data_IF_484583227096
#
_entry.id   IF_484583227096
#
_cell.length_a   1.000
_cell.length_b   1.000
_cell.length_c   1.000
_cell.angle_alpha   90.00
_cell.angle_beta   90.00
_cell.angle_gamma   90.00
#
_symmetry.space_group_name_H-M   'P 1'
#
loop_
_entity.id
_entity.type
_entity.pdbx_description
1 polymer ?
#
# COMPACT_ATOMS: atom_id res chain seq x y z
N UNK A 1 60.03 10.13 24.89
CA UNK A 1 59.61 10.98 23.31
C UNK A 1 58.23 9.54 22.78
N UNK A 2 57.10 10.35 23.57
CA UNK A 2 55.85 8.94 23.12
C UNK A 2 55.57 8.98 21.77
N UNK A 3 55.25 7.66 21.89
CA UNK A 3 54.67 6.78 20.46
C UNK A 3 53.36 6.99 20.12
N UNK A 4 52.85 8.05 18.96
CA UNK A 4 51.71 8.74 18.36
C UNK A 4 51.12 6.85 17.93
N UNK A 5 50.10 6.15 17.79
CA UNK A 5 49.28 5.36 17.16
C UNK A 5 48.30 6.09 16.42
N UNK A 6 48.14 5.59 15.18
CA UNK A 6 47.48 6.36 14.20
C UNK A 6 45.62 5.45 14.13
N UNK A 7 45.33 5.86 14.33
CA UNK A 7 43.79 5.75 14.36
C UNK A 7 43.10 5.39 12.91
N UNK A 8 43.42 4.12 12.45
CA UNK A 8 42.85 4.03 11.26
C UNK A 8 41.33 4.20 11.18
N UNK A 9 40.70 4.65 10.55
CA UNK A 9 39.34 5.49 10.01
C UNK A 9 38.29 4.37 9.42
N UNK A 10 37.90 3.75 10.22
CA UNK A 10 36.89 2.31 9.83
C UNK A 10 35.58 3.51 9.15
N UNK A 11 35.80 3.48 8.07
CA UNK A 11 34.12 3.51 7.43
C UNK A 11 33.44 2.59 8.05
N UNK A 12 32.20 3.16 8.50
CA UNK A 12 31.38 2.29 8.51
C UNK A 12 30.40 1.67 7.12
N UNK A 13 31.17 0.86 6.53
CA UNK A 13 30.00 0.09 5.65
C UNK A 13 29.24 -0.32 6.30
N UNK A 14 27.89 -0.09 6.08
CA UNK A 14 26.96 -0.57 6.41
C UNK A 14 26.66 -2.37 6.11
N UNK A 15 26.74 -2.67 7.59
CA UNK A 15 26.97 -4.61 7.62
C UNK A 15 25.68 -4.97 7.30
N UNK A 16 25.76 -5.32 6.11
CA UNK A 16 24.79 -6.77 5.24
C UNK A 16 24.27 -7.61 6.13
N UNK A 17 23.37 -7.28 7.44
CA UNK A 17 23.09 -8.66 8.26
C UNK A 17 22.11 -9.44 7.27
N UNK A 18 22.76 -10.96 7.55
CA UNK A 18 21.54 -11.88 7.11
C UNK A 18 20.59 -11.31 7.25
N UNK A 19 19.63 -12.05 6.69
CA UNK A 19 18.25 -11.51 6.27
C UNK A 19 17.23 -12.15 7.56
N UNK A 20 17.32 -11.06 8.61
CA UNK A 20 16.36 -10.78 10.08
C UNK A 20 15.59 -10.69 9.72
N UNK A 21 14.91 -9.91 8.49
CA UNK A 21 13.19 -9.85 8.29
C UNK A 21 12.54 -10.84 6.77
N UNK A 22 13.36 -11.47 6.77
CA UNK A 22 12.79 -12.83 6.16
C UNK A 22 12.03 -13.37 6.43
N UNK A 23 11.26 -13.81 7.56
CA UNK A 23 9.86 -14.54 8.23
C UNK A 23 8.99 -13.11 8.28
N UNK A 24 9.48 -11.56 8.74
CA UNK A 24 8.46 -10.93 8.54
C UNK A 24 8.06 -10.35 7.15
N UNK A 25 8.81 -10.02 5.97
CA UNK A 25 8.89 -10.12 4.68
C UNK A 25 7.41 -11.13 4.35
N UNK A 26 8.16 -12.44 4.72
CA UNK A 26 6.81 -13.11 4.01
C UNK A 26 5.66 -13.24 4.98
N UNK A 27 5.40 -13.39 6.07
CA UNK A 27 4.18 -12.68 6.91
C UNK A 27 3.56 -11.18 6.37
N UNK A 28 3.99 -10.29 6.17
CA UNK A 28 3.79 -8.79 5.39
C UNK A 28 2.96 -9.66 4.16
N UNK A 29 3.69 -10.16 3.21
CA UNK A 29 3.00 -10.09 1.97
C UNK A 29 1.94 -11.15 1.66
N UNK A 30 2.07 -12.66 2.68
CA UNK A 30 0.77 -13.09 2.93
C UNK A 30 -0.22 -12.21 3.52
N UNK A 31 -0.35 -11.45 4.38
CA UNK A 31 -1.12 -10.34 5.01
C UNK A 31 -1.80 -9.36 3.68
N UNK A 32 -0.90 -8.75 3.13
CA UNK A 32 -1.47 -7.88 1.72
C UNK A 32 -1.80 -8.81 0.76
N UNK A 33 -1.25 -10.21 0.50
CA UNK A 33 -2.31 -11.06 -0.14
C UNK A 33 -3.70 -11.48 0.02
N UNK A 34 -4.20 -10.86 1.62
CA UNK A 34 -5.73 -11.31 2.05
C UNK A 34 -5.35 -12.13 3.21
N UNK A 35 -3.90 -12.78 3.71
CA UNK A 35 -4.18 -13.13 5.24
C UNK A 35 -4.98 -14.30 5.14
N UNK A 36 -5.72 -14.27 6.18
CA UNK A 36 -6.76 -14.91 6.96
C UNK A 36 -8.59 -14.61 6.25
N UNK A 37 -8.46 -13.67 5.40
CA UNK A 37 -9.53 -13.29 5.31
C UNK A 37 -10.62 -14.22 4.65
N UNK A 38 -11.83 -13.97 5.09
CA UNK A 38 -12.71 -14.97 4.03
C UNK A 38 -12.96 -14.76 2.70
N UNK A 39 -13.00 -13.92 2.41
CA UNK A 39 -12.64 -13.19 0.97
C UNK A 39 -11.89 -12.33 0.53
N UNK A 40 -10.87 -12.47 -0.58
CA UNK A 40 -9.93 -11.71 -0.79
C UNK A 40 -10.63 -10.30 -1.48
N UNK A 41 -10.03 -9.23 -1.56
CA UNK A 41 -10.58 -8.26 -2.26
C UNK A 41 -10.81 -8.38 -3.83
N UNK A 42 -9.72 -9.18 -4.76
CA UNK A 42 -10.46 -9.36 -6.44
C UNK A 42 -11.45 -10.45 -6.19
N UNK A 43 -11.79 -11.20 -5.72
CA UNK A 43 -12.85 -11.96 -6.09
C UNK A 43 -13.92 -11.38 -5.28
N UNK A 44 -13.91 -10.50 -4.55
CA UNK A 44 -15.39 -9.43 -4.17
C UNK A 44 -15.37 -8.73 -5.07
N UNK A 45 -14.55 -8.30 -5.87
CA UNK A 45 -15.01 -7.53 -6.97
C UNK A 45 -15.24 -8.00 -8.41
N UNK A 46 -14.50 -9.06 -8.67
CA UNK A 46 -14.86 -9.81 -9.87
C UNK A 46 -16.21 -10.06 -10.55
N UNK A 47 -17.04 -10.27 -9.85
CA UNK A 47 -18.31 -10.28 -10.57
C UNK A 47 -19.39 -9.30 -9.79
N UNK A 48 -19.03 -7.90 -9.04
CA UNK A 48 -19.86 -6.89 -8.62
C UNK A 48 -20.58 -6.62 -9.48
N UNK A 49 -21.82 -7.12 -9.04
CA UNK A 49 -23.50 -6.30 -9.85
C UNK A 49 -23.16 -4.59 -10.34
N UNK A 50 -23.44 -4.30 -11.87
CA UNK A 50 -23.06 -2.99 -11.71
C UNK A 50 -24.48 -1.88 -11.58
N UNK A 51 -25.61 -2.41 -11.32
CA UNK A 51 -26.75 -2.21 -11.04
C UNK A 51 -25.86 -1.92 -9.15
N UNK A 52 -25.21 -2.36 -8.52
CA UNK A 52 -25.46 -2.49 -7.26
C UNK A 52 -24.18 -1.38 -7.07
N UNK A 53 -23.21 -1.04 -7.97
CA UNK A 53 -22.16 -0.10 -7.53
C UNK A 53 -22.10 1.08 -6.98
N UNK A 54 -23.43 1.79 -7.67
CA UNK A 54 -24.04 3.15 -6.95
C UNK A 54 -24.98 3.33 -5.94
N UNK A 55 -25.50 1.87 -5.55
CA UNK A 55 -26.62 1.75 -4.50
C UNK A 55 -25.72 1.36 -3.41
N UNK A 56 -26.33 2.15 -2.35
CA UNK A 56 -26.18 2.34 -0.99
C UNK A 56 -26.93 1.39 -0.45
N UNK A 57 -26.17 -0.11 0.09
CA UNK A 57 -27.24 -1.34 1.55
C UNK A 57 -28.22 -0.55 2.41
N UNK A 58 -29.02 -0.85 2.57
CA UNK A 58 -30.17 -0.62 4.15
C UNK A 58 -29.10 -0.20 5.33
N UNK A 59 -28.78 1.12 5.39
CA UNK A 59 -28.59 1.04 6.55
C UNK A 59 -26.74 1.24 6.65
N UNK A 60 -26.27 1.60 5.34
CA UNK A 60 -24.61 1.84 4.92
C UNK A 60 -24.95 3.23 4.59
N UNK A 61 -23.93 4.20 5.03
CA UNK A 61 -23.52 5.20 4.28
C UNK A 61 -23.02 5.60 2.97
N UNK A 62 -22.17 4.36 2.67
CA UNK A 62 -21.67 4.00 1.75
C UNK A 62 -21.98 3.53 0.08
N UNK A 63 -21.54 3.59 -1.08
CA UNK A 63 -22.02 2.86 -2.00
C UNK A 63 -20.37 1.71 -2.04
N UNK A 64 -20.83 0.77 -2.55
CA UNK A 64 -19.22 -0.11 -2.98
C UNK A 64 -18.48 0.95 -4.07
N UNK A 65 -19.05 1.84 -4.29
CA UNK A 65 -18.12 2.64 -5.41
C UNK A 65 -17.18 3.51 -4.71
N UNK A 66 -18.12 4.36 -3.98
CA UNK A 66 -17.60 4.94 -2.72
C UNK A 66 -16.01 4.23 -2.01
N UNK A 67 -16.91 3.11 -1.73
CA UNK A 67 -15.74 2.43 -0.89
C UNK A 67 -14.38 1.74 -1.91
N UNK A 68 -14.63 1.83 -2.85
CA UNK A 68 -13.84 1.00 -3.77
C UNK A 68 -13.03 2.23 -4.11
N UNK A 69 -13.40 3.45 -4.05
CA UNK A 69 -12.34 4.79 -4.53
C UNK A 69 -12.08 5.04 -3.00
N UNK A 70 -12.36 4.91 -1.93
CA UNK A 70 -11.61 5.25 -0.65
C UNK A 70 -10.43 4.46 -0.65
N UNK A 71 -10.61 3.03 -1.04
CA UNK A 71 -9.61 1.86 -1.02
C UNK A 71 -8.40 2.39 -1.74
N UNK A 72 -8.75 2.78 -3.09
CA UNK A 72 -7.97 3.09 -4.11
C UNK A 72 -7.12 4.55 -4.02
N UNK A 73 -7.52 5.54 -3.01
CA UNK A 73 -6.98 6.50 -2.69
C UNK A 73 -6.02 6.53 -1.46
N UNK A 74 -6.40 5.38 -0.64
CA UNK A 74 -5.89 5.55 1.07
C UNK A 74 -4.91 4.50 0.31
N UNK A 75 -4.53 3.53 -0.37
CA UNK A 75 -3.71 2.35 -0.90
C UNK A 75 -2.56 2.87 -1.78
N UNK A 76 -3.22 3.41 -2.72
CA UNK A 76 -1.89 5.06 -3.23
C UNK A 76 -1.45 6.03 -2.33
N UNK A 77 -1.72 6.32 -1.17
CA UNK A 77 -1.65 7.49 -0.47
C UNK A 77 -0.32 6.37 0.18
N UNK A 78 -0.91 5.11 0.79
CA UNK A 78 0.71 4.70 1.77
C UNK A 78 1.75 4.44 0.86
N UNK A 79 1.92 3.96 -0.05
CA UNK A 79 2.44 3.17 -1.53
C UNK A 79 3.48 4.27 -1.47
N UNK A 80 2.68 5.70 -2.28
CA UNK A 80 3.70 6.56 -2.83
C UNK A 80 4.66 7.10 -1.38
N UNK A 81 3.69 7.61 0.15
CA UNK A 81 4.06 7.28 1.18
C UNK A 81 5.33 6.86 1.41
N UNK A 82 5.35 5.71 1.56
CA UNK A 82 6.54 4.75 1.67
C UNK A 82 7.49 4.74 0.93
N UNK A 83 7.60 5.38 -0.86
CA UNK A 83 8.70 5.52 -1.52
C UNK A 83 8.58 6.56 -2.14
N UNK A 84 8.07 7.81 -1.63
CA UNK A 84 8.58 9.16 -2.47
C UNK A 84 8.41 10.47 -1.30
N UNK A 85 9.63 10.33 -1.06
CA UNK A 85 10.08 12.00 -0.07
C UNK A 85 9.59 12.84 -0.06
N UNK A 86 8.45 13.10 -1.81
CA UNK A 86 8.26 14.43 -1.92
C UNK A 86 6.43 14.48 -1.54
N UNK A 87 5.87 13.30 -1.70
CA UNK A 87 4.97 13.13 -1.73
C UNK A 87 4.29 13.38 -0.44
N UNK A 88 3.09 14.33 -0.95
CA UNK A 88 2.35 14.75 -0.10
C UNK A 88 0.73 14.39 0.31
N UNK A 89 0.20 13.83 1.63
CA UNK A 89 -1.00 13.36 1.33
C UNK A 89 -1.92 14.06 1.52
N UNK A 90 -3.23 13.26 0.41
CA UNK A 90 -4.57 14.06 0.68
C UNK A 90 -5.04 14.79 1.96
N UNK A 91 -5.81 15.64 2.33
CA UNK A 91 -6.01 16.33 3.11
C UNK A 91 -7.00 15.08 4.04
N UNK A 92 -6.99 15.16 5.16
CA UNK A 92 -8.01 14.13 5.86
C UNK A 92 -9.06 14.67 6.27
N UNK A 93 -10.37 14.18 6.39
CA UNK A 93 -10.41 13.41 5.96
C UNK A 93 -10.88 13.18 4.61
N UNK A 94 -10.96 14.21 3.92
CA UNK A 94 -11.67 14.63 2.58
C UNK A 94 -11.66 14.55 1.14
N UNK A 95 -9.89 14.25 1.41
CA UNK A 95 -9.08 13.47 0.46
C UNK A 95 -9.24 12.12 -0.01
N UNK A 96 -9.71 11.41 0.86
CA UNK A 96 -9.84 10.10 0.93
C UNK A 96 -11.38 9.33 0.66
N UNK A 97 -12.26 10.31 -0.12
CA UNK A 97 -13.59 9.87 -0.66
C UNK A 97 -13.51 10.47 -1.97
N UNK A 98 -14.51 9.81 -3.13
CA UNK A 98 -14.64 10.56 -4.17
C UNK A 98 -15.28 11.93 -4.18
N UNK A 99 -15.30 12.59 -4.81
CA UNK A 99 -15.73 14.06 -5.15
C UNK A 99 -17.36 13.98 -5.63
N UNK A 100 -16.86 12.99 -6.26
CA UNK A 100 -18.36 13.21 -7.44
C UNK A 100 -19.09 11.67 -6.80
N UNK A 101 -20.41 10.92 -6.11
CA UNK A 101 -20.60 10.23 -5.53
C UNK A 101 -22.11 9.26 -6.86
N UNK A 102 -21.37 10.24 -8.08
CA UNK A 102 -22.39 9.60 -9.51
C UNK A 102 -21.88 8.28 -9.28
N UNK A 103 -22.66 7.79 -10.09
CA UNK A 103 -22.22 6.04 -10.75
C UNK A 103 -21.46 6.20 -11.58
N UNK A 104 -20.26 4.87 -11.10
CA UNK A 104 -19.45 4.91 -12.21
C UNK A 104 -19.86 3.71 -13.42
N UNK A 105 -19.30 4.62 -15.06
CA UNK A 105 -19.66 3.27 -15.66
C UNK A 105 -18.59 2.55 -15.81
N UNK A 106 -18.75 1.13 -16.08
CA UNK A 106 -18.35 -0.05 -16.78
C UNK A 106 -16.63 0.42 -16.67
N UNK A 107 -16.09 1.48 -17.08
CA UNK A 107 -14.99 1.59 -17.72
C UNK A 107 -14.26 2.69 -16.51
N UNK A 108 -15.10 3.02 -15.62
CA UNK A 108 -14.28 3.59 -14.57
C UNK A 108 -14.10 2.49 -13.32
N UNK A 109 -15.09 1.99 -12.95
CA UNK A 109 -15.01 0.61 -12.26
C UNK A 109 -13.71 -0.14 -12.62
N UNK A 110 -13.68 -0.47 -13.67
CA UNK A 110 -12.47 -1.32 -14.39
C UNK A 110 -11.25 -0.83 -13.73
N UNK A 111 -11.14 0.66 -14.04
CA UNK A 111 -9.73 1.46 -14.19
C UNK A 111 -9.88 1.64 -12.67
N UNK A 112 -10.46 1.48 -11.48
CA UNK A 112 -10.48 1.87 -10.39
C UNK A 112 -9.64 0.47 -9.51
N UNK A 113 -10.59 -0.44 -9.65
CA UNK A 113 -10.12 -2.34 -9.44
C UNK A 113 -8.73 -2.58 -9.73
N UNK A 114 -7.92 -1.76 -11.34
CA UNK A 114 -6.93 -2.16 -11.38
C UNK A 114 -5.76 -1.42 -10.61
N UNK A 115 -6.22 0.02 -10.77
CA UNK A 115 -5.52 0.77 -9.76
C UNK A 115 -4.99 -0.19 -8.58
N UNK A 116 -6.53 -0.42 -7.63
CA UNK A 116 -6.01 -1.20 -6.04
C UNK A 116 -5.13 -2.22 -7.14
N UNK A 117 -5.70 -3.30 -7.37
CA UNK A 117 -4.32 -4.21 -7.62
C UNK A 117 -3.03 -3.96 -8.15
N UNK A 118 -3.11 -3.30 -8.92
CA UNK A 118 -1.53 -2.31 -9.37
C UNK A 118 -1.03 -1.78 -7.89
N UNK A 119 -1.53 -1.07 -7.27
CA UNK A 119 -0.50 -0.56 -6.28
C UNK A 119 -0.46 -2.12 -5.17
N UNK A 120 -1.11 -2.81 -4.92
CA UNK A 120 -1.31 -3.47 -3.81
C UNK A 120 0.28 -4.35 -4.32
N UNK A 121 0.14 -4.87 -5.57
CA UNK A 121 1.08 -5.30 -5.85
C UNK A 121 2.28 -4.83 -6.23
N UNK A 122 2.16 -3.51 -6.21
CA UNK A 122 3.91 -2.43 -6.17
C UNK A 122 4.05 -2.43 -4.47
N UNK A 123 3.52 -2.46 -3.68
CA UNK A 123 3.17 -2.60 -2.06
C UNK A 123 3.72 -4.24 -1.98
N UNK A 124 3.12 -5.12 -2.01
CA UNK A 124 3.91 -6.35 -2.17
C UNK A 124 5.60 -6.63 -2.40
N UNK A 125 5.67 -5.83 -4.05
CA UNK A 125 7.10 -5.98 -4.17
C UNK A 125 8.13 -4.92 -3.10
N UNK A 126 7.40 -3.83 -3.08
CA UNK A 126 8.27 -2.83 -1.92
C UNK A 126 8.46 -3.61 -0.89
N UNK A 127 7.75 -4.47 -0.35
CA UNK A 127 7.98 -4.83 0.94
C UNK A 127 9.06 -6.25 0.87
N UNK A 128 8.66 -6.74 0.05
CA UNK A 128 9.20 -8.28 -0.24
C UNK A 128 10.80 -8.11 -0.75
N UNK A 129 10.99 -6.56 -1.30
CA UNK A 129 12.26 -6.25 -1.88
C UNK A 129 13.71 -6.69 -0.49
N UNK A 130 14.48 -7.50 -0.78
CA UNK A 130 16.11 -7.53 0.03
C UNK A 130 16.63 -6.54 0.76
N UNK A 131 16.53 -5.24 -0.86
CA UNK A 131 17.27 -4.07 -0.48
C UNK A 131 16.93 -3.06 0.51
N UNK A 132 15.41 -3.30 0.73
CA UNK A 132 14.59 -2.02 1.42
C UNK A 132 14.45 -2.57 3.01
N UNK A 133 14.92 -1.40 3.68
CA UNK A 133 15.46 -1.65 5.56
C UNK A 133 13.71 -1.64 6.01
N UNK A 134 13.00 -2.65 6.50
CA UNK A 134 11.79 -2.30 6.77
C UNK A 134 11.77 -1.31 8.20
N UNK A 135 12.55 -1.42 8.91
CA UNK A 135 13.17 -0.75 10.33
C UNK A 135 13.42 0.62 9.80
N UNK A 136 14.08 0.94 8.52
CA UNK A 136 14.26 2.44 8.04
C UNK A 136 12.47 3.59 8.86
N UNK A 137 13.12 4.44 9.01
CA UNK A 137 12.18 5.72 8.64
C UNK A 137 11.87 5.90 7.36
N UNK A 138 10.51 6.19 6.75
CA UNK A 138 10.03 6.11 5.18
C UNK A 138 10.97 7.66 4.63
N UNK A 139 10.85 7.61 3.35
CA UNK A 139 11.80 8.61 3.16
C UNK A 139 11.61 9.70 3.48
#
# INVERSE_FOLDING_TARGET
>A
MARKAKVANREKTARQTPDSSASLRKHLVELLKGGEAHVGISDALADFPADKRATAAQGFEHTAWQLLEHIRIAQWDILEFSRNPKHVSPDFPDGYWPKVSASPDDAAWKRSVHAVQNDLRAMIDLVSDPRVDLYARFP
#
